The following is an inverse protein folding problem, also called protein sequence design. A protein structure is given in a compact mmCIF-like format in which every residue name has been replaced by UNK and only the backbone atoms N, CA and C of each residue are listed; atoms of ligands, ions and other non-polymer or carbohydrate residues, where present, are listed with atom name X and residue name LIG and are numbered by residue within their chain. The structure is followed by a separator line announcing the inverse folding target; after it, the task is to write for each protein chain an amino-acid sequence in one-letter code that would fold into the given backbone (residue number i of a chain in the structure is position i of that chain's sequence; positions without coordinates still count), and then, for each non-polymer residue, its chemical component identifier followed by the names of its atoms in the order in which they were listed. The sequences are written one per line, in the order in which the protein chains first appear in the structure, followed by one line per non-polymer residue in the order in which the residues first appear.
data_IF_859335667929
#
_entry.id   IF_859335667929
#
_cell.length_a   1.000
_cell.length_b   1.000
_cell.length_c   1.000
_cell.angle_alpha   90.00
_cell.angle_beta   90.00
_cell.angle_gamma   90.00
#
_symmetry.space_group_name_H-M   'P 1'
#
loop_
_entity.id
_entity.type
_entity.pdbx_description
1 polymer ?
#
# COMPACT_ATOMS: atom_id res chain seq x y z
N UNK A 1 37.89 36.72 11.08
CA UNK A 1 36.55 36.80 11.81
C UNK A 1 35.38 36.00 11.06
N UNK A 2 35.19 35.10 11.79
CA UNK A 2 33.98 34.60 11.81
C UNK A 2 32.28 34.41 11.86
N UNK A 3 32.09 34.77 10.76
CA UNK A 3 30.71 35.46 10.34
C UNK A 3 29.36 34.28 10.34
N UNK A 4 29.24 34.16 11.99
CA UNK A 4 28.10 33.25 11.97
C UNK A 4 27.14 34.12 11.67
N UNK A 5 26.10 34.23 10.70
CA UNK A 5 25.08 34.61 10.30
C UNK A 5 23.94 33.45 10.59
N UNK A 6 23.27 33.83 11.60
CA UNK A 6 22.52 33.11 12.11
C UNK A 6 21.11 32.35 11.20
N UNK A 7 21.51 30.90 10.80
CA UNK A 7 20.24 30.51 9.99
C UNK A 7 18.99 31.60 10.33
N UNK A 8 18.42 31.96 9.37
CA UNK A 8 16.71 32.30 8.97
C UNK A 8 16.06 31.73 8.91
N UNK A 9 15.30 31.08 10.10
CA UNK A 9 14.14 30.15 9.63
C UNK A 9 13.24 30.77 9.13
N UNK A 10 13.11 29.92 7.91
CA UNK A 10 11.58 30.92 6.95
C UNK A 10 10.57 29.57 7.05
N UNK A 11 9.46 30.22 7.57
CA UNK A 11 8.12 29.31 7.49
C UNK A 11 7.97 28.54 6.24
N UNK A 12 8.46 28.64 5.21
CA UNK A 12 8.09 28.02 4.00
C UNK A 12 9.35 26.75 3.53
N UNK A 13 10.41 26.93 4.28
CA UNK A 13 11.08 26.11 4.08
C UNK A 13 11.42 24.76 5.58
N UNK A 14 10.85 25.43 5.92
CA UNK A 14 11.17 24.48 7.54
C UNK A 14 10.06 23.87 7.87
N UNK A 15 8.53 24.47 7.53
CA UNK A 15 7.71 24.48 8.44
C UNK A 15 6.47 23.35 7.09
N UNK A 16 6.44 24.49 6.12
CA UNK A 16 5.49 23.94 4.83
C UNK A 16 5.93 22.76 4.53
N UNK A 17 7.29 22.93 3.72
CA UNK A 17 7.83 21.42 2.94
C UNK A 17 7.42 20.31 3.84
N UNK A 18 8.13 20.38 5.17
CA UNK A 18 7.70 18.57 5.85
C UNK A 18 6.12 18.31 6.12
N UNK A 19 5.28 19.59 6.38
CA UNK A 19 3.57 19.36 6.62
C UNK A 19 3.25 18.77 5.32
N UNK A 20 3.80 19.36 3.93
CA UNK A 20 2.89 18.78 2.77
C UNK A 20 3.67 17.69 2.12
N UNK A 21 5.02 17.25 2.58
CA UNK A 21 5.37 16.25 2.88
C UNK A 21 4.91 14.49 3.11
N UNK A 22 4.69 15.36 4.53
CA UNK A 22 3.76 14.27 5.57
C UNK A 22 2.42 14.12 5.30
N UNK A 23 1.49 15.44 4.65
CA UNK A 23 0.15 15.17 4.69
C UNK A 23 0.27 14.22 3.15
N UNK A 24 1.35 14.95 2.37
CA UNK A 24 1.53 13.59 0.85
C UNK A 24 1.67 12.67 0.74
N UNK A 25 2.36 11.67 1.89
CA UNK A 25 2.64 10.76 2.57
C UNK A 25 1.28 9.76 3.13
N UNK A 26 0.78 10.67 3.92
CA UNK A 26 -0.42 9.80 4.55
C UNK A 26 -1.32 9.75 3.80
N UNK A 27 -1.67 11.25 2.45
CA UNK A 27 -2.75 11.12 1.62
C UNK A 27 -2.42 10.21 0.66
N UNK A 28 -0.94 9.92 0.60
CA UNK A 28 -1.20 8.60 -0.44
C UNK A 28 -1.21 7.05 0.13
N UNK A 29 -1.09 6.78 1.40
CA UNK A 29 -1.67 6.26 2.35
C UNK A 29 -3.04 5.50 1.96
N UNK A 30 -3.66 6.58 2.65
CA UNK A 30 -4.71 6.31 2.91
C UNK A 30 -5.82 6.44 1.50
N UNK A 31 -4.96 6.86 0.61
CA UNK A 31 -6.02 7.31 -0.80
C UNK A 31 -5.61 5.97 -1.57
N UNK A 32 -4.47 5.10 -1.31
CA UNK A 32 -3.85 3.80 -1.95
C UNK A 32 -4.80 2.72 -1.48
N UNK A 33 -5.04 2.94 0.44
CA UNK A 33 -5.48 1.85 1.36
C UNK A 33 -6.72 1.76 0.75
N UNK A 34 -7.61 3.03 0.89
CA UNK A 34 -8.75 3.14 0.32
C UNK A 34 -9.04 2.73 -1.67
N UNK A 35 -8.72 2.75 -2.56
CA UNK A 35 -8.55 2.20 -3.77
C UNK A 35 -8.23 0.84 -3.65
N UNK A 36 -7.38 0.12 -2.82
CA UNK A 36 -6.77 -1.14 -2.34
C UNK A 36 -8.56 -1.64 -2.06
N UNK A 37 -9.03 -1.16 -1.10
CA UNK A 37 -10.13 -1.75 -0.49
C UNK A 37 -11.55 -1.82 -1.42
N UNK A 38 -11.49 -0.89 -2.00
CA UNK A 38 -12.52 -0.59 -3.35
C UNK A 38 -12.19 -1.80 -4.30
N UNK A 39 -10.75 -1.91 -4.47
CA UNK A 39 -10.49 -3.24 -5.77
C UNK A 39 -10.82 -4.36 -4.78
N UNK A 40 -10.72 -4.69 -3.72
CA UNK A 40 -11.06 -5.76 -2.82
C UNK A 40 -13.04 -6.11 -2.89
N UNK A 41 -13.38 -4.80 -2.72
CA UNK A 41 -14.73 -4.84 -3.48
C UNK A 41 -15.28 -5.20 -4.93
N UNK A 42 -14.09 -5.80 -5.43
CA UNK A 42 -14.82 -5.95 -6.76
C UNK A 42 -13.71 -7.53 -7.01
N UNK A 43 -13.07 -8.06 -5.86
CA UNK A 43 -12.42 -9.19 -5.99
C UNK A 43 -13.35 -10.45 -6.28
N UNK A 44 -13.06 -11.30 -6.91
CA UNK A 44 -14.01 -12.02 -7.80
C UNK A 44 -14.25 -13.58 -6.34
N UNK A 45 -15.38 -13.70 -6.65
CA UNK A 45 -15.86 -14.77 -5.27
C UNK A 45 -14.60 -15.88 -5.87
N UNK A 46 -13.82 -16.46 -4.26
CA UNK A 46 -12.90 -17.39 -3.75
C UNK A 46 -14.79 -18.12 -3.89
N UNK A 47 -14.08 -19.77 -4.54
CA UNK A 47 -15.16 -21.01 -4.70
C UNK A 47 -15.72 -21.10 -3.34
N UNK A 48 -16.94 -21.37 -3.02
CA UNK A 48 -17.67 -21.13 -1.75
C UNK A 48 -16.91 -22.13 -0.39
N UNK A 49 -16.26 -23.11 -0.50
CA UNK A 49 -15.49 -23.79 -0.24
C UNK A 49 -14.35 -23.18 0.73
N UNK A 50 -14.18 -22.36 0.44
CA UNK A 50 -13.06 -20.78 1.20
C UNK A 50 -13.49 -20.40 2.14
N UNK A 51 -15.11 -20.38 2.15
CA UNK A 51 -15.66 -20.08 3.71
C UNK A 51 -15.41 -20.75 5.03
N UNK A 52 -14.90 -21.78 4.32
CA UNK A 52 -15.04 -22.94 5.92
C UNK A 52 -13.29 -22.96 6.17
N UNK A 53 -12.98 -23.08 7.52
CA UNK A 53 -11.60 -22.65 7.84
C UNK A 53 -10.93 -24.20 7.68
N UNK A 54 -9.76 -23.59 7.26
CA UNK A 54 -8.53 -24.42 6.34
C UNK A 54 -8.43 -26.01 6.83
N UNK A 55 -8.35 -25.64 8.60
CA UNK A 55 -8.51 -26.78 9.28
C UNK A 55 -9.88 -28.28 9.22
N UNK A 56 -11.07 -27.36 8.74
CA UNK A 56 -12.46 -28.02 9.36
C UNK A 56 -12.16 -28.77 7.28
N UNK A 57 -11.46 -27.85 6.62
CA UNK A 57 -11.97 -28.47 4.89
C UNK A 57 -11.07 -30.10 4.66
N UNK A 58 -11.32 -30.96 5.68
CA UNK A 58 -10.91 -32.38 5.63
C UNK A 58 -11.02 -32.97 4.06
N UNK A 59 -9.58 -33.25 3.07
CA UNK A 59 -10.14 -34.08 2.22
C UNK A 59 -11.07 -33.17 0.43
N UNK A 60 -10.60 -31.97 0.95
CA UNK A 60 -11.39 -30.97 -0.09
C UNK A 60 -9.73 -30.16 -0.46
N UNK A 61 -9.31 -30.69 -1.68
CA UNK A 61 -8.83 -30.32 -2.88
C UNK A 61 -9.82 -29.34 -3.41
N UNK A 62 -9.17 -27.70 -2.91
CA UNK A 62 -10.23 -26.69 -3.37
C UNK A 62 -9.37 -26.00 -4.76
N UNK A 63 -10.13 -26.22 -5.54
CA UNK A 63 -9.09 -25.37 -7.21
C UNK A 63 -8.14 -24.17 -6.82
N UNK A 64 -6.99 -23.81 -7.42
CA UNK A 64 -6.99 -22.76 -6.56
C UNK A 64 -7.12 -21.48 -7.00
N UNK A 65 -7.02 -20.28 -6.18
CA UNK A 65 -7.78 -18.96 -6.41
C UNK A 65 -7.27 -18.48 -8.24
N UNK A 66 -8.27 -17.81 -8.52
CA UNK A 66 -8.44 -17.38 -10.07
C UNK A 66 -7.49 -16.66 -9.84
N UNK A 67 -6.68 -16.60 -11.36
CA UNK A 67 -5.05 -15.10 -11.84
C UNK A 67 -6.06 -13.74 -11.61
N UNK A 68 -7.15 -13.66 -11.27
CA UNK A 68 -7.85 -12.41 -11.75
C UNK A 68 -7.72 -11.69 -9.74
N UNK A 69 -7.74 -12.68 -9.10
CA UNK A 69 -7.85 -12.52 -7.62
C UNK A 69 -6.25 -11.93 -7.56
N UNK A 70 -5.11 -13.05 -8.15
CA UNK A 70 -4.43 -12.27 -7.48
C UNK A 70 -3.63 -11.24 -8.27
N UNK A 71 -4.18 -10.99 -9.46
CA UNK A 71 -3.93 -9.69 -10.11
C UNK A 71 -4.54 -8.11 -9.27
N UNK A 72 -5.94 -8.25 -9.06
CA UNK A 72 -6.10 -7.43 -7.99
C UNK A 72 -5.32 -7.18 -6.69
N UNK A 73 -4.46 -7.76 -6.20
CA UNK A 73 -4.06 -7.55 -4.76
C UNK A 73 -2.49 -7.04 -5.17
N UNK A 74 -1.99 -7.41 -6.42
CA UNK A 74 -0.69 -7.34 -7.32
C UNK A 74 -0.87 -5.83 -7.80
N UNK A 75 -1.98 -5.56 -8.26
CA UNK A 75 -2.10 -4.00 -8.96
C UNK A 75 -2.22 -2.42 -8.40
N UNK A 76 -2.16 -2.49 -6.95
CA UNK A 76 -2.03 -1.17 -6.04
C UNK A 76 -0.38 -1.20 -5.64
N UNK A 77 0.19 -2.27 -5.57
CA UNK A 77 1.26 -2.04 -5.15
C UNK A 77 2.71 -1.82 -6.28
N UNK A 78 2.19 -2.55 -7.41
CA UNK A 78 2.70 -2.28 -9.11
C UNK A 78 2.62 -0.63 -9.36
N UNK A 79 1.32 -0.51 -9.03
CA UNK A 79 0.95 0.81 -9.86
C UNK A 79 1.67 2.01 -8.98
N UNK A 80 1.68 1.87 -7.44
CA UNK A 80 2.84 3.06 -6.58
C UNK A 80 3.61 2.69 -7.16
N UNK A 81 4.14 1.44 -7.60
CA UNK A 81 5.71 1.50 -7.34
C UNK A 81 6.42 2.03 -9.03
N UNK A 82 5.34 1.83 -10.09
CA UNK A 82 5.88 2.56 -11.40
C UNK A 82 5.61 3.97 -11.20
N UNK A 83 4.13 4.39 -10.44
CA UNK A 83 4.31 5.73 -9.83
C UNK A 83 5.17 6.27 -9.46
N UNK A 84 6.14 6.26 -8.48
CA UNK A 84 7.01 6.47 -7.20
C UNK A 84 8.27 6.00 -8.14
N UNK A 85 8.38 4.91 -8.84
CA UNK A 85 9.93 4.89 -9.66
C UNK A 85 9.54 6.14 -10.77
N UNK A 86 8.62 6.55 -11.55
CA UNK A 86 8.68 7.56 -12.37
C UNK A 86 8.79 9.25 -11.96
N UNK A 87 7.83 9.66 -10.44
CA UNK A 87 8.30 10.33 -10.21
C UNK A 87 9.96 10.70 -9.55
N UNK A 88 10.62 9.71 -9.35
CA UNK A 88 11.72 9.25 -9.25
C UNK A 88 12.83 9.64 -9.92
N UNK A 89 12.65 9.86 -11.00
CA UNK A 89 13.43 9.74 -12.67
C UNK A 89 13.27 11.16 -12.90
N UNK A 90 11.96 11.67 -12.53
CA UNK A 90 11.50 13.18 -13.24
C UNK A 90 11.67 14.13 -12.09
N UNK A 91 11.66 14.34 -10.95
CA UNK A 91 11.47 15.36 -9.77
C UNK A 91 13.06 15.64 -9.04
N UNK A 92 13.54 15.96 -9.11
CA UNK A 92 15.09 16.19 -8.85
C UNK A 92 14.91 17.12 -7.28
N UNK A 93 14.14 17.85 -6.61
CA UNK A 93 13.87 18.25 -5.37
C UNK A 93 13.18 17.38 -4.41
N UNK A 94 12.17 16.23 -5.20
CA UNK A 94 11.54 15.78 -3.90
C UNK A 94 11.42 14.55 -4.68
N UNK A 95 12.30 14.00 -5.08
CA UNK A 95 12.41 12.95 -5.36
C UNK A 95 12.56 11.67 -3.77
N UNK A 96 13.34 12.17 -2.45
CA UNK A 96 12.94 11.83 -1.31
C UNK A 96 11.62 11.59 -0.44
N UNK A 97 11.34 12.75 -1.52
CA UNK A 97 9.05 12.43 -0.98
C UNK A 97 8.88 11.36 -1.27
N UNK A 98 8.85 11.17 -2.74
CA UNK A 98 8.19 10.39 -3.93
C UNK A 98 9.22 8.79 -3.44
N UNK A 99 10.21 8.45 -2.81
CA UNK A 99 10.83 7.69 -2.84
C UNK A 99 10.07 6.81 -1.12
N UNK A 100 10.17 7.76 -0.28
CA UNK A 100 9.83 7.38 1.06
C UNK A 100 8.45 7.53 1.24
N UNK A 101 7.63 7.90 0.53
CA UNK A 101 5.99 7.99 0.46
C UNK A 101 5.65 6.37 -0.47
N UNK A 102 6.38 5.64 -1.53
CA UNK A 102 6.40 4.76 -2.01
C UNK A 102 6.69 3.53 -1.02
N UNK A 103 8.26 3.48 -0.24
CA UNK A 103 8.11 2.95 0.57
C UNK A 103 7.27 2.75 1.88
N UNK A 104 7.01 3.60 1.94
CA UNK A 104 5.45 3.65 3.13
C UNK A 104 4.46 2.73 2.64
N UNK A 105 3.71 3.43 1.78
CA UNK A 105 3.18 2.35 0.90
C UNK A 105 3.75 0.92 0.78
N UNK A 106 4.54 0.67 -0.09
CA UNK A 106 4.08 -0.77 0.07
C UNK A 106 4.69 -1.75 1.43
N UNK A 107 5.67 -0.97 2.38
CA UNK A 107 5.56 -1.25 3.42
C UNK A 107 4.16 -1.48 4.22
N UNK A 108 3.45 -0.31 4.54
CA UNK A 108 2.02 -0.74 5.01
C UNK A 108 0.59 -1.53 4.40
N UNK A 109 0.83 -1.95 2.74
CA UNK A 109 -0.04 -2.55 1.93
C UNK A 109 0.56 -4.37 2.02
N UNK A 110 1.86 -4.35 1.66
CA UNK A 110 2.10 -6.28 1.91
C UNK A 110 1.68 -6.71 3.08
N UNK A 111 1.68 -6.13 4.64
CA UNK A 111 1.39 -6.93 5.55
C UNK A 111 -0.33 -7.21 5.69
N UNK A 112 -1.11 -6.10 5.37
CA UNK A 112 -2.28 -5.66 5.31
C UNK A 112 -2.89 -6.89 4.18
N UNK A 113 -2.33 -6.68 3.09
CA UNK A 113 -2.50 -7.66 1.93
C UNK A 113 -2.50 -9.53 2.22
N UNK A 114 -1.35 -10.11 2.77
CA UNK A 114 -0.75 -10.86 3.48
C UNK A 114 -1.97 -11.19 4.84
N UNK A 115 -2.13 -10.27 5.11
CA UNK A 115 -3.53 -10.79 6.74
C UNK A 115 -4.74 -10.90 5.66
N UNK A 116 -5.48 -10.01 4.79
CA UNK A 116 -6.36 -10.27 4.38
C UNK A 116 -6.61 -11.73 2.94
N UNK A 117 -5.48 -12.03 2.54
CA UNK A 117 -5.18 -13.06 1.79
C UNK A 117 -5.12 -14.48 2.40
N UNK A 118 -4.93 -14.22 3.89
CA UNK A 118 -4.73 -15.19 4.79
C UNK A 118 -6.13 -15.72 5.18
N UNK A 119 -6.72 -15.04 5.57
CA UNK A 119 -8.14 -14.45 6.20
C UNK A 119 -8.85 -15.65 4.94
N UNK A 120 -8.88 -15.13 4.31
CA UNK A 120 -9.86 -15.29 2.26
C UNK A 120 -9.28 -16.79 2.09
N UNK A 121 -8.29 -16.95 2.10
CA UNK A 121 -7.54 -18.31 1.43
C UNK A 121 -7.50 -19.56 2.90
N UNK A 122 -7.01 -18.84 4.04
CA UNK A 122 -7.05 -19.53 5.07
C UNK A 122 -8.41 -20.12 6.11
N UNK A 123 -9.35 -18.85 6.04
CA UNK A 123 -10.58 -19.12 6.76
C UNK A 123 -10.64 -18.53 7.90
N UNK A 124 -10.58 -17.30 8.31
CA UNK A 124 -11.42 -16.87 9.35
C UNK A 124 -12.78 -16.51 9.28
N UNK A 125 -13.76 -17.15 9.00
CA UNK A 125 -15.26 -17.10 9.13
C UNK A 125 -15.25 -16.77 10.86
N UNK A 126 -15.51 -15.71 11.29
CA UNK A 126 -16.76 -15.31 12.51
C UNK A 126 -18.21 -16.35 12.45
N UNK A 127 -18.37 -16.92 12.75
CA UNK A 127 -19.89 -17.44 12.57
C UNK A 127 -20.53 -16.51 13.50
#
# INVERSE_FOLDING_TARGET
MTASGTPKFTWRGEVIGPVAAIAAVLGTLVLGFYAAMCAAGFAPDLHPGYAVPSHLRRGADLPPPPTNYWVIWCAPPLTIALLGGAAMMFAGRIRWIAFVGTLTFLVGYVPIAVFVVSLDIGGFAPT
#
